data_IF_692192188796
#
_entry.id   IF_692192188796
#
_cell.length_a   1.000
_cell.length_b   1.000
_cell.length_c   1.000
_cell.angle_alpha   90.00
_cell.angle_beta   90.00
_cell.angle_gamma   90.00
#
_symmetry.space_group_name_H-M   'P 1'
#
loop_
_entity.id
_entity.type
_entity.pdbx_description
1 polymer ?
#
# COMPACT_ATOMS: atom_id res chain seq x y z
N UNK A 1 12.82 -22.78 13.83
CA UNK A 1 11.74 -22.68 12.61
C UNK A 1 10.83 -21.84 13.96
N UNK A 2 10.63 -20.10 13.62
CA UNK A 2 9.60 -19.80 14.47
C UNK A 2 8.63 -19.47 13.60
N UNK A 3 7.43 -20.94 13.94
CA UNK A 3 6.19 -20.57 13.80
C UNK A 3 5.66 -19.41 14.11
N UNK A 4 4.65 -18.20 13.16
CA UNK A 4 4.29 -17.44 13.89
C UNK A 4 3.27 -17.68 14.50
N UNK A 5 3.63 -17.86 15.96
CA UNK A 5 2.81 -18.68 17.30
C UNK A 5 1.29 -18.29 16.97
N UNK A 6 0.48 -19.06 16.84
CA UNK A 6 -0.64 -19.37 15.96
C UNK A 6 -1.23 -18.22 17.58
N UNK A 7 -0.87 -18.11 18.77
CA UNK A 7 -2.08 -17.14 19.65
C UNK A 7 -1.59 -15.80 19.39
N UNK A 8 -0.47 -15.57 18.49
CA UNK A 8 -0.75 -13.70 18.08
C UNK A 8 -1.58 -13.40 17.48
N UNK A 9 -2.68 -14.27 17.22
CA UNK A 9 -3.81 -13.86 16.17
C UNK A 9 -5.27 -14.21 16.48
N UNK A 10 -5.16 -14.28 17.72
CA UNK A 10 -6.26 -14.68 18.50
C UNK A 10 -7.12 -13.98 18.39
N UNK A 11 -7.07 -12.38 17.76
CA UNK A 11 -8.09 -11.14 17.98
C UNK A 11 -8.08 -9.88 16.54
N UNK A 12 -7.72 -10.60 15.63
CA UNK A 12 -7.62 -9.48 14.87
C UNK A 12 -6.26 -8.64 15.02
N UNK A 13 -5.60 -8.90 16.06
CA UNK A 13 -4.57 -8.07 16.76
C UNK A 13 -3.20 -9.19 16.03
N UNK A 14 -2.33 -8.43 15.15
CA UNK A 14 -1.14 -8.56 14.74
C UNK A 14 -0.29 -8.54 15.56
N UNK A 15 0.71 -9.47 16.52
CA UNK A 15 1.32 -9.36 17.01
C UNK A 15 2.89 -9.62 16.47
N UNK A 16 3.98 -8.76 16.71
CA UNK A 16 5.36 -9.40 15.87
C UNK A 16 6.06 -8.55 16.85
N UNK A 17 7.43 -9.64 17.52
CA UNK A 17 8.28 -9.19 18.17
C UNK A 17 9.67 -8.87 17.41
N UNK A 18 10.03 -7.49 17.80
CA UNK A 18 11.40 -6.73 16.86
C UNK A 18 12.12 -8.68 17.01
N UNK A 19 13.18 -8.24 16.04
CA UNK A 19 14.44 -9.73 16.20
C UNK A 19 13.75 -10.63 15.91
N UNK A 20 12.46 -11.14 15.65
CA UNK A 20 12.06 -12.23 14.99
C UNK A 20 12.15 -12.72 13.79
N UNK A 21 12.50 -14.04 13.13
CA UNK A 21 12.72 -14.34 12.34
C UNK A 21 11.20 -14.63 11.24
N UNK A 22 10.90 -14.03 10.14
CA UNK A 22 9.75 -14.83 9.26
C UNK A 22 10.88 -15.40 7.75
N UNK A 23 9.77 -16.19 7.51
CA UNK A 23 10.05 -17.05 6.20
C UNK A 23 9.09 -17.25 5.57
N UNK A 24 9.44 -17.08 4.46
CA UNK A 24 8.13 -17.23 3.04
C UNK A 24 9.18 -17.78 1.48
N UNK A 25 7.81 -17.87 0.64
CA UNK A 25 8.29 -18.16 -0.57
C UNK A 25 9.07 -17.32 -1.60
N UNK A 26 10.08 -17.40 -1.78
CA UNK A 26 10.82 -16.36 -2.48
C UNK A 26 11.52 -17.03 -3.69
N UNK A 27 10.57 -16.56 -5.11
CA UNK A 27 10.73 -17.16 -6.39
C UNK A 27 11.01 -18.97 -6.02
N UNK A 28 11.62 -19.51 -6.56
CA UNK A 28 11.88 -21.31 -6.05
C UNK A 28 12.21 -21.80 -5.09
N UNK A 29 12.51 -20.89 -4.17
CA UNK A 29 13.37 -21.21 -2.55
C UNK A 29 12.66 -20.65 -1.23
N UNK A 30 12.49 -21.23 -0.27
CA UNK A 30 12.07 -19.99 0.45
C UNK A 30 13.21 -19.28 1.35
N UNK A 31 13.13 -18.16 1.64
CA UNK A 31 13.86 -16.84 2.55
C UNK A 31 13.43 -16.18 3.52
N UNK A 32 14.50 -15.90 4.31
CA UNK A 32 13.94 -15.46 5.91
C UNK A 32 14.14 -14.24 6.02
N UNK A 33 13.89 -13.18 6.60
CA UNK A 33 14.22 -11.82 7.08
C UNK A 33 13.50 -11.95 8.33
N UNK A 34 14.75 -10.73 8.76
CA UNK A 34 14.69 -10.37 10.67
C UNK A 34 13.80 -9.11 10.85
N UNK A 35 12.61 -9.60 11.61
CA UNK A 35 11.75 -8.46 11.67
C UNK A 35 12.12 -7.24 12.58
N UNK A 36 11.91 -6.24 12.28
CA UNK A 36 12.72 -5.08 12.84
C UNK A 36 11.50 -3.58 13.55
N UNK A 37 11.97 -2.39 13.52
CA UNK A 37 10.75 -1.67 13.91
C UNK A 37 9.78 -1.83 12.98
N UNK A 38 8.34 -1.64 13.98
CA UNK A 38 7.34 -1.53 13.04
C UNK A 38 6.74 -0.12 12.92
N UNK A 39 6.57 0.23 11.50
CA UNK A 39 6.33 1.29 11.01
C UNK A 39 4.88 1.64 11.07
N UNK A 40 4.26 1.07 10.80
CA UNK A 40 2.77 1.11 10.90
C UNK A 40 1.63 -0.11 11.46
N UNK A 41 0.97 0.72 12.37
CA UNK A 41 0.19 -0.53 12.98
C UNK A 41 -0.83 0.20 13.30
N UNK A 42 -2.80 -0.46 12.78
CA UNK A 42 -3.86 -0.14 13.04
C UNK A 42 -3.86 0.74 14.32
N UNK A 43 -4.57 1.74 14.51
CA UNK A 43 -5.34 1.65 15.91
C UNK A 43 -6.29 0.91 16.08
N UNK A 44 -6.59 -0.03 17.30
CA UNK A 44 -8.01 -0.44 18.27
C UNK A 44 -9.26 -0.13 17.44
N UNK A 45 -9.61 -0.79 16.53
CA UNK A 45 -11.58 -0.28 16.31
C UNK A 45 -11.41 0.17 14.62
N UNK A 46 -10.57 0.84 14.23
CA UNK A 46 -11.08 0.83 12.70
C UNK A 46 -10.98 -0.90 12.07
N UNK A 47 -12.06 -0.77 11.74
CA UNK A 47 -12.69 -1.93 10.76
C UNK A 47 -12.85 -2.18 9.78
N UNK A 48 -11.92 -2.88 8.96
CA UNK A 48 -11.55 -2.77 7.90
C UNK A 48 -9.91 -2.66 7.39
N UNK A 49 -8.98 -1.93 8.41
CA UNK A 49 -7.38 -1.80 7.99
C UNK A 49 -6.71 -2.82 8.73
N UNK A 50 -6.89 -4.15 8.73
CA UNK A 50 -5.69 -4.82 9.68
C UNK A 50 -4.39 -5.29 8.84
N UNK A 51 -3.84 -3.52 8.44
CA UNK A 51 -2.33 -3.78 7.90
C UNK A 51 -1.55 -3.43 8.65
N UNK A 52 -0.16 -4.19 8.29
CA UNK A 52 1.20 -4.03 9.50
C UNK A 52 1.82 -3.81 8.18
N UNK A 53 3.00 -2.71 8.60
CA UNK A 53 4.20 -2.37 8.06
C UNK A 53 5.41 -2.62 8.86
N UNK A 54 6.42 -3.33 8.58
CA UNK A 54 7.42 -3.72 9.42
C UNK A 54 8.69 -3.67 8.84
N UNK A 55 9.78 -2.71 9.09
CA UNK A 55 11.04 -2.92 8.20
C UNK A 55 11.98 -4.29 8.43
N UNK A 56 12.42 -4.38 7.55
CA UNK A 56 13.07 -5.73 7.59
C UNK A 56 14.62 -5.45 7.17
N UNK A 57 15.29 -7.18 7.80
CA UNK A 57 16.23 -7.17 6.55
C UNK A 57 16.86 -8.63 6.26
N UNK A 58 17.18 -9.29 5.70
CA UNK A 58 17.60 -10.33 4.66
C UNK A 58 18.46 -11.17 6.26
N UNK A 59 18.11 -12.05 6.30
CA UNK A 59 18.94 -13.38 7.08
C UNK A 59 19.59 -13.62 6.57
N UNK A 60 19.96 -14.02 5.31
CA UNK A 60 20.90 -14.82 4.34
C UNK A 60 22.08 -14.67 4.84
N UNK A 61 22.82 -15.43 4.94
CA UNK A 61 24.28 -15.18 5.33
C UNK A 61 25.30 -14.47 4.35
N UNK A 62 24.73 -14.02 2.92
CA UNK A 62 25.59 -13.87 1.97
C UNK A 62 24.89 -12.67 2.09
N UNK A 63 24.11 -11.56 2.75
CA UNK A 63 23.78 -10.15 2.60
C UNK A 63 24.64 -9.33 3.69
N UNK A 64 26.01 -9.96 3.85
CA UNK A 64 26.99 -9.45 4.74
C UNK A 64 28.40 -9.52 4.20
N UNK A 65 28.82 -8.86 3.42
CA UNK A 65 30.38 -8.48 2.36
C UNK A 65 30.14 -8.02 1.54
N UNK A 66 31.39 -7.96 1.10
CA UNK A 66 32.04 -6.98 -0.37
C UNK A 66 31.44 -7.77 -1.82
N UNK A 67 31.57 -9.40 -1.41
CA UNK A 67 31.28 -9.98 -2.70
C UNK A 67 29.98 -10.88 -2.01
N UNK A 68 29.03 -10.24 -1.86
CA UNK A 68 27.71 -10.35 -1.66
C UNK A 68 26.90 -10.88 -2.89
N UNK A 69 26.20 -12.46 -3.12
CA UNK A 69 25.54 -12.11 -4.03
C UNK A 69 23.83 -12.11 -4.08
N UNK A 70 23.32 -11.66 -2.52
CA UNK A 70 22.11 -10.90 -2.20
C UNK A 70 21.84 -10.26 -2.93
N UNK A 71 20.62 -10.62 -4.01
CA UNK A 71 20.01 -9.95 -4.54
C UNK A 71 18.77 -8.74 -3.67
N UNK A 72 18.67 -8.67 -2.53
CA UNK A 72 18.54 -7.58 -1.51
C UNK A 72 19.47 -6.84 -0.25
N UNK A 73 20.83 -7.10 -1.10
CA UNK A 73 21.79 -6.26 -0.32
C UNK A 73 22.09 -5.14 -0.87
N UNK A 74 22.29 -4.08 0.39
CA UNK A 74 21.87 -2.51 0.69
C UNK A 74 20.38 -2.17 0.74
N UNK A 75 19.51 -2.80 0.23
CA UNK A 75 18.21 -2.74 0.09
C UNK A 75 17.35 -2.44 1.52
N UNK A 76 16.95 -1.39 1.77
CA UNK A 76 15.74 -0.94 2.94
C UNK A 76 14.77 -1.29 2.63
N UNK A 77 13.98 -2.12 3.28
CA UNK A 77 12.90 -3.01 2.99
C UNK A 77 11.88 -3.23 4.19
N UNK A 78 10.64 -3.46 3.39
CA UNK A 78 9.19 -3.28 4.63
C UNK A 78 8.42 -4.58 4.47
N UNK A 79 8.27 -5.28 5.39
CA UNK A 79 7.02 -6.00 4.81
C UNK A 79 5.72 -5.50 5.41
N UNK A 80 4.95 -5.61 4.33
CA UNK A 80 3.52 -5.08 4.34
C UNK A 80 2.93 -6.55 4.69
N UNK A 81 1.91 -6.44 5.50
CA UNK A 81 1.06 -7.98 6.19
C UNK A 81 -0.30 -6.97 6.21
N UNK A 82 -1.03 -8.03 5.71
CA UNK A 82 -2.49 -7.90 5.88
C UNK A 82 -3.44 -8.70 5.28
N UNK A 83 -5.31 -8.34 6.02
CA UNK A 83 -6.40 -9.04 5.46
C UNK A 83 -6.77 -8.41 4.08
N UNK A 84 -6.72 -9.22 2.76
CA UNK A 84 -7.02 -8.99 1.51
C UNK A 84 -8.37 -10.13 1.12
N UNK A 85 -9.10 -9.22 0.60
CA UNK A 85 -10.39 -9.92 -0.41
C UNK A 85 -9.10 -11.26 -0.81
N UNK A 86 -9.88 -12.01 -0.95
CA UNK A 86 -9.51 -13.03 -1.79
C UNK A 86 -9.63 -13.23 -3.33
N UNK A 87 -11.05 -12.47 -3.87
CA UNK A 87 -11.29 -12.05 -5.42
C UNK A 87 -10.32 -10.58 -5.93
N UNK A 88 -9.77 -10.30 -4.63
CA UNK A 88 -8.93 -8.91 -4.99
C UNK A 88 -7.65 -9.40 -5.82
N UNK A 89 -8.01 -8.26 -7.06
CA UNK A 89 -6.32 -8.39 -7.67
C UNK A 89 -5.35 -7.54 -6.62
N UNK A 90 -4.06 -8.14 -6.49
CA UNK A 90 -2.69 -7.96 -6.17
C UNK A 90 -2.43 -6.68 -6.30
N UNK A 91 -2.10 -5.66 -5.33
CA UNK A 91 -1.23 -4.23 -5.60
C UNK A 91 -0.31 -5.10 -7.06
N UNK A 92 0.62 -5.95 -6.20
CA UNK A 92 1.96 -6.65 -7.17
C UNK A 92 1.25 -6.57 -8.82
N UNK A 93 -0.36 -7.07 -8.95
CA UNK A 93 -0.15 -7.45 -10.78
C UNK A 93 -0.90 -5.89 -11.14
N UNK A 94 -1.30 -5.05 -10.82
CA UNK A 94 -0.92 -3.66 -11.25
C UNK A 94 0.29 -3.01 -11.31
N UNK A 95 0.82 -2.82 -10.78
CA UNK A 95 2.52 -2.32 -10.78
C UNK A 95 3.06 -3.10 -11.84
N UNK A 96 3.11 -4.54 -11.78
CA UNK A 96 3.32 -5.90 -12.39
C UNK A 96 3.20 -5.01 -14.25
N UNK A 97 1.76 -4.81 -14.27
CA UNK A 97 1.34 -4.43 -15.57
C UNK A 97 2.06 -3.09 -16.14
N UNK A 98 2.11 -2.24 -14.77
CA UNK A 98 2.85 -0.61 -15.30
C UNK A 98 4.34 -0.45 -16.02
N UNK A 99 4.63 -1.64 -14.94
CA UNK A 99 6.46 -2.00 -15.53
C UNK A 99 6.32 -2.50 -16.85
N UNK A 100 5.43 -2.99 -17.63
CA UNK A 100 5.85 -3.87 -18.65
C UNK A 100 5.81 -2.97 -19.63
N UNK A 101 4.61 -1.49 -19.21
CA UNK A 101 4.42 -0.12 -20.25
C UNK A 101 4.99 0.96 -20.08
N UNK A 102 6.13 0.89 -19.15
CA UNK A 102 6.80 2.02 -18.40
C UNK A 102 7.92 1.21 -19.20
N UNK A 103 8.28 1.54 -20.73
CA UNK A 103 9.64 1.44 -21.84
C UNK A 103 9.91 2.67 -22.06
N UNK A 104 10.86 2.86 -22.81
CA UNK A 104 11.03 3.88 -23.97
C UNK A 104 10.68 5.33 -22.99
N UNK A 105 9.80 6.19 -23.70
CA UNK A 105 9.54 7.47 -23.63
C UNK A 105 8.50 7.78 -22.36
N UNK A 106 8.59 6.44 -21.70
CA UNK A 106 7.34 6.09 -19.94
C UNK A 106 8.41 5.67 -18.83
N UNK A 107 9.50 5.36 -19.36
CA UNK A 107 10.37 4.85 -18.33
C UNK A 107 10.33 5.73 -17.07
N UNK A 108 10.61 6.77 -17.15
CA UNK A 108 10.44 7.72 -15.94
C UNK A 108 9.37 7.70 -15.02
N UNK A 109 8.10 7.08 -15.08
CA UNK A 109 7.60 6.79 -14.58
C UNK A 109 7.51 5.36 -13.18
N UNK A 110 8.80 5.18 -13.42
CA UNK A 110 9.26 3.66 -12.40
C UNK A 110 9.39 4.71 -11.13
N UNK A 111 9.93 5.80 -11.28
CA UNK A 111 10.47 6.99 -10.44
C UNK A 111 9.28 6.84 -8.97
N UNK A 112 7.79 6.90 -9.99
CA UNK A 112 6.92 7.32 -9.17
C UNK A 112 5.81 6.35 -8.75
N UNK A 113 6.46 4.84 -9.08
CA UNK A 113 5.60 3.30 -8.50
C UNK A 113 6.49 2.85 -7.28
N UNK A 114 6.03 1.64 -6.51
CA UNK A 114 6.59 1.24 -5.59
C UNK A 114 6.90 -0.08 -6.12
N UNK A 115 8.31 -0.50 -5.51
CA UNK A 115 9.26 -1.33 -5.91
C UNK A 115 8.47 -3.03 -4.64
N UNK A 116 8.12 -3.35 -5.67
CA UNK A 116 7.62 -4.82 -4.65
C UNK A 116 8.59 -5.58 -5.31
N UNK A 117 9.18 -6.22 -4.39
CA UNK A 117 10.10 -7.76 -4.26
C UNK A 117 9.32 -8.88 -4.57
N UNK A 118 8.33 -9.07 -3.69
CA UNK A 118 7.87 -10.39 -3.67
C UNK A 118 6.27 -9.96 -3.27
N UNK A 119 5.26 -10.92 -3.40
CA UNK A 119 3.89 -11.17 -2.66
C UNK A 119 3.32 -12.42 -2.50
N UNK A 120 2.96 -12.76 -2.02
CA UNK A 120 2.80 -14.34 -0.67
C UNK A 120 1.34 -14.23 -0.27
N UNK A 121 0.46 -15.49 0.24
CA UNK A 121 -0.26 -15.45 0.69
C UNK A 121 0.05 -16.37 2.27
N UNK A 122 -0.41 -15.75 3.09
CA UNK A 122 0.25 -16.54 4.24
C UNK A 122 -1.36 -17.39 4.84
N UNK A 123 -0.32 -18.73 4.95
CA UNK A 123 -1.90 -19.53 5.74
C UNK A 123 -2.15 -19.63 6.52
N UNK A 124 -3.66 -19.18 6.99
CA UNK A 124 -4.12 -19.02 8.33
C UNK A 124 -5.29 -19.88 8.78
N UNK A 125 -5.08 -21.05 9.55
CA UNK A 125 -5.49 -22.59 9.93
C UNK A 125 -6.92 -21.96 10.99
N UNK A 126 -6.77 -21.21 11.59
CA UNK A 126 -7.54 -20.83 13.11
C UNK A 126 -8.80 -19.83 12.24
N UNK A 127 -8.80 -18.96 11.00
CA UNK A 127 -9.51 -18.15 10.33
C UNK A 127 -10.73 -18.76 10.00
N UNK A 128 -10.22 -19.72 9.40
CA UNK A 128 -10.83 -20.51 8.51
C UNK A 128 -12.38 -21.67 9.48
N UNK A 129 -11.83 -21.60 10.63
CA UNK A 129 -13.35 -22.48 11.33
C UNK A 129 -14.23 -21.10 11.36
N UNK A 130 -13.80 -19.81 12.05
CA UNK A 130 -14.92 -18.51 12.20
C UNK A 130 -15.21 -18.62 11.12
N UNK A 131 -14.74 -18.45 10.03
CA UNK A 131 -15.70 -17.77 8.26
C UNK A 131 -16.33 -18.89 8.36
N UNK A 132 -16.72 -20.12 8.62
CA UNK A 132 -17.76 -21.09 8.36
C UNK A 132 -19.02 -20.72 8.58
N UNK A 133 -18.86 -20.44 10.28
CA UNK A 133 -20.12 -19.54 10.79
C UNK A 133 -20.58 -18.13 9.66
N UNK A 134 -19.90 -17.52 9.77
CA UNK A 134 -20.33 -16.26 9.18
C UNK A 134 -20.63 -16.36 7.77
N UNK A 135 -20.00 -17.08 6.90
CA UNK A 135 -21.06 -17.42 5.68
C UNK A 135 -22.00 -18.05 5.36
N UNK A 136 -22.30 -18.54 6.55
CA UNK A 136 -23.74 -19.28 6.53
C UNK A 136 -24.74 -18.32 6.96
N UNK A 137 -24.31 -17.00 7.52
CA UNK A 137 -25.20 -16.21 8.37
C UNK A 137 -25.13 -14.89 7.80
N UNK A 138 -24.08 -14.24 6.87
CA UNK A 138 -24.06 -12.93 6.49
C UNK A 138 -24.33 -12.68 4.85
N UNK A 139 -25.24 -12.39 4.26
CA UNK A 139 -25.51 -12.39 2.83
C UNK A 139 -24.47 -10.76 2.71
N UNK A 140 -23.59 -11.39 1.44
CA UNK A 140 -22.60 -10.53 0.79
C UNK A 140 -21.33 -10.87 1.73
N UNK A 141 -21.17 -11.59 2.47
CA UNK A 141 -19.55 -12.03 3.05
C UNK A 141 -18.80 -12.21 2.00
N UNK A 142 -17.52 -11.38 1.82
CA UNK A 142 -15.90 -11.65 1.15
C UNK A 142 -15.23 -12.24 1.81
N UNK A 143 -14.96 -13.19 0.92
CA UNK A 143 -13.53 -14.39 1.81
C UNK A 143 -12.70 -13.30 2.09
N UNK A 144 -11.65 -13.46 3.29
CA UNK A 144 -10.52 -12.98 3.51
C UNK A 144 -9.22 -13.54 3.65
N UNK A 145 -8.49 -13.37 2.86
CA UNK A 145 -6.88 -14.44 2.79
C UNK A 145 -5.89 -13.32 3.37
N UNK A 146 -5.04 -13.78 4.33
CA UNK A 146 -3.68 -13.16 4.97
C UNK A 146 -2.67 -12.68 3.88
N UNK A 147 -2.21 -11.96 3.31
CA UNK A 147 -1.21 -11.52 1.70
C UNK A 147 -0.54 -10.75 2.76
N UNK A 148 1.04 -11.39 2.79
CA UNK A 148 2.39 -10.45 2.35
C UNK A 148 2.92 -10.04 1.11
N UNK A 149 3.86 -8.48 1.69
CA UNK A 149 4.47 -8.46 0.26
C UNK A 149 5.79 -7.98 0.90
N UNK A 150 6.97 -8.38 0.49
CA UNK A 150 8.15 -7.41 0.65
C UNK A 150 8.27 -6.28 -0.47
N UNK A 151 8.42 -5.30 0.22
CA UNK A 151 8.47 -3.76 -0.60
C UNK A 151 9.53 -3.01 -0.24
N UNK A 152 10.03 -1.74 -1.43
CA UNK A 152 10.89 -0.75 -0.70
C UNK A 152 10.82 -0.40 0.33
N UNK A 153 11.31 0.54 1.38
CA UNK A 153 11.67 0.96 2.32
C UNK A 153 11.48 2.42 1.60
N UNK A 154 9.77 3.49 1.49
CA UNK A 154 9.60 4.50 1.45
C UNK A 154 9.41 5.45 2.55
N UNK A 155 9.89 7.39 2.48
CA UNK A 155 9.59 7.84 3.33
C UNK A 155 8.19 8.34 3.31
N UNK A 156 7.82 8.85 4.90
CA UNK A 156 6.13 9.41 4.60
C UNK A 156 6.23 11.00 3.70
N UNK A 157 5.38 11.31 3.32
CA UNK A 157 5.16 13.09 2.91
C UNK A 157 5.63 13.95 3.84
N UNK A 158 5.82 13.38 5.16
CA UNK A 158 5.88 14.50 6.60
C UNK A 158 7.48 14.71 6.22
N UNK A 159 8.67 13.55 5.71
CA UNK A 159 9.82 13.94 5.37
C UNK A 159 10.36 15.31 4.39
N UNK A 160 9.23 16.01 3.53
CA UNK A 160 9.69 16.74 3.32
C UNK A 160 10.00 18.05 3.91
N UNK A 161 10.79 19.41 3.97
CA UNK A 161 10.83 20.06 4.63
C UNK A 161 10.95 21.37 4.33
N UNK A 162 10.63 21.31 2.35
CA UNK A 162 10.95 22.56 1.50
C UNK A 162 9.33 22.98 0.88
N UNK A 163 8.61 23.88 0.75
CA UNK A 163 7.57 24.40 -0.07
C UNK A 163 7.73 23.47 -1.39
N UNK A 164 8.85 23.60 -2.05
CA UNK A 164 9.60 23.25 -3.10
C UNK A 164 9.26 21.84 -3.60
N UNK A 165 9.84 20.87 -2.56
CA UNK A 165 10.00 19.49 -2.71
C UNK A 165 8.37 19.18 -2.20
N UNK A 166 7.47 19.90 -1.88
CA UNK A 166 6.15 19.52 -1.62
C UNK A 166 5.80 19.59 -3.00
N UNK A 167 5.87 20.75 -3.53
CA UNK A 167 5.07 21.16 -4.86
C UNK A 167 5.70 20.12 -6.28
N UNK A 168 7.00 19.84 -5.89
CA UNK A 168 7.63 18.89 -6.65
C UNK A 168 6.43 17.37 -6.60
N UNK A 169 6.87 16.81 -5.44
CA UNK A 169 6.01 15.48 -5.22
C UNK A 169 4.56 15.71 -5.16
N UNK A 170 4.25 16.56 -5.24
CA UNK A 170 2.46 16.59 -5.76
C UNK A 170 2.48 16.85 -7.24
N UNK A 171 3.44 17.36 -7.72
CA UNK A 171 3.50 17.53 -9.49
C UNK A 171 3.64 16.07 -9.71
N UNK A 172 4.69 15.55 -9.38
CA UNK A 172 5.20 13.77 -9.56
C UNK A 172 3.65 12.80 -9.90
N UNK A 173 2.84 13.50 -8.17
CA UNK A 173 1.63 12.28 -8.31
C UNK A 173 0.82 12.39 -9.79
N UNK A 174 0.74 13.61 -9.66
CA UNK A 174 -0.33 14.13 -10.27
C UNK A 174 0.06 13.58 -11.95
N UNK A 175 1.56 13.32 -12.63
CA UNK A 175 1.93 13.35 -13.72
C UNK A 175 1.59 11.42 -13.57
N UNK A 176 1.98 11.27 -12.47
CA UNK A 176 1.77 9.54 -12.54
C UNK A 176 0.45 9.00 -12.68
N UNK A 177 -0.50 9.76 -12.16
CA UNK A 177 -1.82 9.70 -11.83
C UNK A 177 -2.22 9.51 -13.27
N UNK A 178 -2.00 10.78 -14.05
CA UNK A 178 -2.14 10.74 -15.64
C UNK A 178 -2.11 9.81 -16.24
N UNK A 179 -0.55 9.41 -16.13
CA UNK A 179 -0.07 8.16 -17.28
C UNK A 179 -1.00 6.96 -16.83
N UNK A 180 -1.30 6.95 -15.30
CA UNK A 180 -2.15 5.70 -14.91
C UNK A 180 -3.23 5.20 -15.52
N UNK A 181 -3.95 6.41 -15.84
CA UNK A 181 -5.12 6.11 -16.32
C UNK A 181 -5.41 6.30 -17.61
N UNK A 182 -4.32 6.58 -18.54
CA UNK A 182 -4.13 6.89 -19.81
C UNK A 182 -3.80 5.73 -20.40
N UNK A 183 -2.64 5.20 -19.95
CA UNK A 183 -1.80 3.72 -20.86
C UNK A 183 -2.11 2.61 -20.02
N UNK A 184 -2.09 2.34 -18.66
CA UNK A 184 -2.51 0.89 -18.04
C UNK A 184 -3.91 0.81 -17.62
N UNK A 185 -4.57 2.03 -18.14
CA UNK A 185 -6.11 1.95 -17.73
C UNK A 185 -6.18 1.78 -16.44
N UNK A 186 -5.76 2.31 -15.17
CA UNK A 186 -6.03 2.16 -13.85
C UNK A 186 -6.59 3.11 -13.32
N UNK A 187 -7.55 3.06 -12.23
CA UNK A 187 -7.84 4.43 -11.19
C UNK A 187 -7.74 3.59 -9.56
N UNK A 188 -6.79 4.78 -9.17
CA UNK A 188 -6.08 4.22 -7.80
C UNK A 188 -7.12 4.31 -6.33
N UNK A 189 -8.50 4.70 -6.33
CA UNK A 189 -9.23 5.21 -5.15
C UNK A 189 -9.12 5.29 -4.31
N UNK A 190 -7.61 5.51 -3.86
CA UNK A 190 -7.35 5.88 -2.44
C UNK A 190 -5.91 6.29 -2.47
N UNK A 191 -6.32 7.84 -3.00
CA UNK A 191 -5.17 8.58 -2.75
C UNK A 191 -5.42 9.20 -1.64
N UNK A 192 -4.27 9.67 -0.71
CA UNK A 192 -4.10 9.92 0.52
C UNK A 192 -3.24 10.20 0.98
N UNK A 193 -2.81 11.42 1.98
CA UNK A 193 -1.86 12.00 2.73
C UNK A 193 -0.49 10.84 3.43
N UNK A 194 -1.18 9.62 3.59
CA UNK A 194 -0.52 8.39 3.68
C UNK A 194 -0.01 7.79 2.51
N UNK A 195 -0.82 7.46 1.79
CA UNK A 195 -0.85 6.79 0.57
C UNK A 195 0.23 7.24 -0.55
N UNK A 196 0.70 8.78 -0.12
CA UNK A 196 1.61 9.96 -1.10
C UNK A 196 2.96 9.60 -0.25
N UNK A 197 4.21 8.84 -0.97
CA UNK A 197 5.50 8.52 -0.45
C UNK A 197 6.64 9.52 -1.01
N UNK A 198 7.33 9.39 -0.46
CA UNK A 198 8.69 9.70 -1.06
C UNK A 198 9.77 9.03 -1.06
N UNK A 199 10.25 8.98 -2.36
CA UNK A 199 11.60 8.26 -2.53
C UNK A 199 12.71 8.88 -2.95
N UNK A 200 14.18 9.06 -2.16
CA UNK A 200 15.04 10.12 -2.23
C UNK A 200 16.16 8.69 -3.11
N UNK A 201 16.50 9.50 -4.14
CA UNK A 201 17.21 9.06 -5.25
C UNK A 201 18.68 10.18 -5.65
N UNK A 202 19.58 9.96 -5.65
CA UNK A 202 20.72 10.53 -6.14
C UNK A 202 20.73 12.22 -5.36
N UNK A 203 19.91 12.31 -4.51
CA UNK A 203 19.72 13.35 -3.55
C UNK A 203 18.81 14.32 -4.22
N UNK A 204 17.55 13.66 -5.21
CA UNK A 204 16.97 13.91 -5.54
C UNK A 204 15.65 13.63 -4.91
N UNK A 205 14.22 13.97 -4.55
CA UNK A 205 12.72 13.17 -3.43
C UNK A 205 11.89 13.69 -5.46
N UNK A 206 11.72 12.11 -4.65
CA UNK A 206 10.46 11.90 -6.02
C UNK A 206 9.17 11.62 -5.36
N UNK A 207 7.93 11.93 -5.74
CA UNK A 207 6.82 11.20 -5.49
C UNK A 207 6.33 10.21 -5.82
N UNK A 208 5.48 9.32 -4.72
CA UNK A 208 5.44 7.87 -5.30
C UNK A 208 3.99 7.51 -4.84
N UNK A 209 3.70 6.83 -5.65
CA UNK A 209 1.89 6.46 -5.39
C UNK A 209 1.55 5.12 -4.74
N UNK A 210 1.48 4.83 -3.66
CA UNK A 210 1.53 3.52 -2.84
C UNK A 210 -0.07 3.29 -2.58
N UNK A 211 0.08 1.56 -2.19
CA UNK A 211 -0.85 1.59 -1.78
C UNK A 211 -2.42 1.15 -2.66
N UNK A 212 -2.38 0.27 -3.50
CA UNK A 212 -3.02 -0.17 -5.03
C UNK A 212 -4.29 -1.20 -4.18
N UNK A 213 -4.51 -1.45 -3.00
CA UNK A 213 -5.57 -2.29 -3.03
C UNK A 213 -6.73 -2.27 -3.00
N UNK A 214 -7.06 -0.90 -3.48
CA UNK A 214 -8.39 -0.58 -3.59
C UNK A 214 -8.39 -0.12 -5.70
N UNK A 215 -7.48 -0.53 -6.18
CA UNK A 215 -7.18 -0.02 -7.45
C UNK A 215 -8.36 -0.70 -8.65
N UNK A 216 -8.52 -0.01 -9.55
CA UNK A 216 -9.18 -1.08 -10.65
C UNK A 216 -8.88 -0.76 -11.68
N UNK A 217 -8.94 -1.83 -13.00
CA UNK A 217 -8.66 -1.86 -14.37
C UNK A 217 -10.17 -1.35 -14.76
N UNK A 218 -10.12 -0.04 -15.78
CA UNK A 218 -11.06 0.36 -16.36
C UNK A 218 -11.34 -0.64 -17.66
N UNK A 219 -10.84 -1.62 -18.12
CA UNK A 219 -11.18 -2.05 -18.82
C UNK A 219 -12.15 -3.68 -18.07
N UNK A 220 -12.10 -3.64 -17.15
CA UNK A 220 -13.29 -4.23 -15.95
C UNK A 220 -14.44 -3.84 -15.42
N UNK A 221 -15.19 -2.45 -15.79
CA UNK A 221 -16.53 -2.29 -15.68
C UNK A 221 -17.60 -2.56 -16.35
N UNK A 222 -17.20 -3.94 -17.29
CA UNK A 222 -18.59 -4.50 -17.85
C UNK A 222 -17.89 -6.08 -16.87
N UNK A 223 -17.91 -6.78 -15.82
CA UNK A 223 -18.14 -8.12 -15.45
C UNK A 223 -17.73 -7.69 -14.01
N UNK A 224 -18.11 -7.44 -13.06
CA UNK A 224 -18.51 -7.06 -11.55
C UNK A 224 -18.57 -5.76 -11.05
N UNK A 225 -19.55 -6.04 -9.94
CA UNK A 225 -19.80 -4.93 -9.15
C UNK A 225 -18.65 -4.40 -8.37
N UNK A 226 -17.88 -3.45 -8.65
CA UNK A 226 -17.38 -2.67 -7.83
C UNK A 226 -17.93 -2.83 -6.28
N UNK A 227 -17.26 -3.65 -5.20
CA UNK A 227 -17.46 -3.13 -4.35
C UNK A 227 -18.73 -1.97 -3.68
N UNK A 228 -19.56 -2.26 -3.51
CA UNK A 228 -20.75 -1.30 -3.56
C UNK A 228 -20.29 -0.45 -2.14
N UNK A 229 -18.80 -0.78 -1.28
CA UNK A 229 -19.08 -0.05 -0.33
C UNK A 229 -18.08 1.36 -0.87
N UNK A 230 -18.76 2.26 -0.51
CA UNK A 230 -17.74 3.66 -0.32
C UNK A 230 -16.09 3.48 -0.01
N UNK A 231 -15.53 2.76 -0.94
CA UNK A 231 -13.84 3.13 -0.99
C UNK A 231 -13.37 4.10 -1.09
N UNK A 232 -12.55 4.29 -0.17
CA UNK A 232 -11.61 5.45 0.03
C UNK A 232 -10.97 5.67 1.37
N UNK A 233 -10.08 6.70 1.21
CA UNK A 233 -9.76 7.48 3.14
C UNK A 233 -11.01 8.66 3.21
N UNK A 234 -12.15 8.66 3.90
CA UNK A 234 -12.91 9.65 3.91
C UNK A 234 -12.92 10.97 4.08
N UNK A 235 -11.65 11.61 4.74
CA UNK A 235 -11.45 13.18 4.33
C UNK A 235 -10.95 13.06 2.87
N UNK A 236 -10.88 12.51 2.06
CA UNK A 236 -10.39 12.83 0.84
C UNK A 236 -11.14 11.83 -0.47
N UNK A 237 -12.25 11.47 0.21
CA UNK A 237 -13.41 10.73 -0.96
C UNK A 237 -13.64 12.27 -1.51
N UNK A 238 -14.37 12.35 -3.18
CA UNK A 238 -14.63 13.05 -4.12
C UNK A 238 -16.27 13.58 -3.28
N UNK A 239 -16.67 14.88 -3.31
CA UNK A 239 -17.62 15.55 -2.67
C UNK A 239 -18.95 14.53 -2.86
N UNK A 240 -18.78 14.35 -4.44
CA UNK A 240 -20.25 13.43 -4.83
C UNK A 240 -19.99 12.17 -4.55
N UNK A 241 -19.08 11.79 -3.72
CA UNK A 241 -18.90 10.38 -3.60
C UNK A 241 -19.21 10.33 -1.70
N UNK A 242 -19.18 11.48 -1.13
CA UNK A 242 -20.14 11.58 0.57
C UNK A 242 -21.15 11.72 0.34
N UNK A 243 -22.09 11.80 -0.93
CA UNK A 243 -23.49 11.44 -0.67
C UNK A 243 -23.97 10.09 -0.57
N UNK A 244 -24.63 9.83 0.50
CA UNK A 244 -25.25 8.47 0.73
C UNK A 244 -25.99 7.53 -0.35
N UNK A 245 -26.76 8.58 -1.24
CA UNK A 245 -27.21 7.88 -2.84
C UNK A 245 -26.55 7.47 -3.51
N UNK A 246 -25.27 8.14 -3.95
CA UNK A 246 -24.32 7.85 -4.81
C UNK A 246 -24.10 6.48 -4.90
N UNK A 247 -24.23 6.01 -6.30
CA UNK A 247 -24.53 4.89 -6.78
C UNK A 247 -23.13 4.95 -8.31
N UNK A 248 -22.86 5.88 -8.69
CA UNK A 248 -21.80 6.21 -9.43
C UNK A 248 -20.40 5.45 -9.82
N UNK A 249 -19.84 4.53 -11.11
CA UNK A 249 -18.81 4.37 -11.09
C UNK A 249 -17.62 5.46 -10.24
N UNK A 250 -16.46 5.44 -10.22
CA UNK A 250 -14.97 5.89 -9.84
C UNK A 250 -14.45 6.37 -11.00
N UNK A 251 -14.48 7.55 -10.86
CA UNK A 251 -13.70 8.51 -12.22
C UNK A 251 -12.70 8.89 -11.94
N UNK A 252 -11.75 8.93 -12.78
CA UNK A 252 -10.34 9.97 -12.90
C UNK A 252 -10.54 11.20 -12.27
N UNK A 253 -11.04 12.15 -12.64
CA UNK A 253 -11.43 13.09 -11.42
C UNK A 253 -11.38 13.48 -10.16
N UNK A 254 -12.37 11.40 -9.31
CA UNK A 254 -12.37 12.01 -8.11
C UNK A 254 -10.79 11.36 -7.52
N UNK A 255 -9.95 10.92 -8.39
CA UNK A 255 -8.58 10.35 -7.71
C UNK A 255 -8.28 12.12 -7.40
N UNK A 256 -8.37 13.00 -8.81
CA UNK A 256 -7.69 13.97 -8.52
C UNK A 256 -8.31 14.94 -7.78
N UNK A 257 -9.74 14.62 -7.09
CA UNK A 257 -10.03 15.90 -6.44
C UNK A 257 -9.57 15.31 -4.79
N UNK A 258 -9.14 14.07 -4.59
CA UNK A 258 -8.30 13.48 -3.41
C UNK A 258 -7.08 14.24 -3.40
N UNK A 259 -6.47 14.51 -4.48
CA UNK A 259 -5.10 14.89 -4.59
C UNK A 259 -5.57 16.43 -4.23
N UNK A 260 -6.47 17.04 -4.64
CA UNK A 260 -6.85 18.43 -4.58
C UNK A 260 -7.24 18.44 -2.74
N UNK A 261 -8.10 17.61 -2.67
CA UNK A 261 -7.68 17.39 -0.59
C UNK A 261 -6.98 17.23 0.45
N UNK A 262 -6.06 16.47 -0.30
CA UNK A 262 -4.40 16.36 0.67
C UNK A 262 -3.85 17.54 0.20
N UNK A 263 -3.67 18.23 -0.26
CA UNK A 263 -3.11 19.41 -0.51
C UNK A 263 -4.06 20.56 0.30
N UNK A 264 -5.08 20.91 0.14
CA UNK A 264 -6.12 21.85 1.01
C UNK A 264 -5.63 21.46 2.77
N UNK A 265 -5.85 20.11 2.53
CA UNK A 265 -5.82 19.52 4.19
C UNK A 265 -4.31 20.35 5.18
N UNK A 266 -3.18 19.55 4.26
CA UNK A 266 -2.05 20.14 4.40
C UNK A 266 -1.86 21.65 4.75
N UNK A 267 -2.09 22.83 3.48
CA UNK A 267 -2.18 23.61 3.66
C UNK A 267 -2.27 24.81 4.59
N UNK A 268 -3.98 24.49 5.42
CA UNK A 268 -5.18 24.80 6.17
C UNK A 268 -4.40 24.19 7.45
N UNK A 269 -3.99 23.02 7.98
CA UNK A 269 -3.81 22.23 9.25
C UNK A 269 -2.22 22.52 9.58
N UNK A 270 -1.25 23.03 8.60
CA UNK A 270 -0.22 22.83 8.88
C UNK A 270 0.38 24.21 8.39
N UNK A 271 1.80 24.67 9.35
CA UNK A 271 2.51 25.92 9.17
C UNK A 271 3.23 26.00 8.14
N UNK A 272 3.95 24.05 8.45
CA UNK A 272 5.30 23.73 8.00
C UNK A 272 4.45 22.10 8.17
N UNK A 273 4.91 21.10 7.05
CA UNK A 273 4.74 19.61 7.65
C UNK A 273 5.28 18.67 8.60
N UNK A 274 5.20 19.23 9.77
CA UNK A 274 5.86 18.68 11.48
C UNK A 274 5.01 19.63 12.20
N UNK A 275 4.43 20.89 11.75
CA UNK A 275 3.69 21.28 12.56
C UNK A 275 1.85 21.73 12.27
N UNK A 276 1.16 21.37 13.14
CA UNK A 276 0.10 21.54 13.20
C UNK A 276 -0.31 23.08 13.33
N UNK A 277 -0.93 23.70 12.52
CA UNK A 277 -1.27 25.09 12.93
C UNK A 277 -1.96 25.34 13.93
N UNK A 278 -1.99 26.23 14.51
CA UNK A 278 -2.93 26.66 16.28
C UNK A 278 -4.43 26.61 15.80
N UNK A 279 -4.97 25.56 16.03
CA UNK A 279 -6.55 25.66 15.80
C UNK A 279 -6.92 27.26 16.43
N UNK A 280 -7.98 28.05 15.62
CA UNK A 280 -8.67 28.88 16.11
C UNK A 280 -9.09 28.88 17.46
#
# INVERSE_FOLDING_TARGET
MLELDARLCSNEVFVCSEGSLFTFRYKEQDRTVRLGRVLFRPQHGTAGKNMMIIRVKCACLDCHGEHSNCDWQGKRLVLKIGLSGENRVSEYKFLDRCRKIAIGEHEWVLNHLPEIHCSFDIPFREYRSRIDTKKRFQRGFEMRVMRGSIQEELEPLSSLTTARECAQVFYDIVQCHHWLWKYPRILHRNISQANIMVREQDGKKYGVLNDWDLAIWLSNTGSGRPSKLLTGTAPYMAHEQQSGFWKGPHRYRHDLESVFYVILLLTCLYSSLNQRNPTP
#
